data_IF_580965696349
#
_entry.id   IF_580965696349
#
_cell.length_a   1.000
_cell.length_b   1.000
_cell.length_c   1.000
_cell.angle_alpha   90.00
_cell.angle_beta   90.00
_cell.angle_gamma   90.00
#
_symmetry.space_group_name_H-M   'P 1'
#
loop_
_entity.id
_entity.type
_entity.pdbx_description
1 polymer ?
#
# COMPACT_ATOMS: atom_id res chain seq x y z
N UNK A 1 31.54 25.02 10.49
CA UNK A 1 30.35 25.17 11.62
C UNK A 1 29.28 24.74 10.61
N UNK A 2 29.20 24.83 9.75
CA UNK A 2 27.72 24.24 9.14
C UNK A 2 27.28 22.80 9.33
N UNK A 3 28.63 22.09 9.04
CA UNK A 3 28.71 20.65 9.30
C UNK A 3 28.25 19.98 10.69
N UNK A 4 28.95 20.50 11.79
CA UNK A 4 28.39 20.18 12.76
C UNK A 4 27.04 20.17 13.07
N UNK A 5 26.68 21.62 13.51
CA UNK A 5 25.13 21.57 13.59
C UNK A 5 24.07 20.54 12.19
N UNK A 6 24.67 20.45 10.79
CA UNK A 6 23.76 19.46 9.97
C UNK A 6 23.92 18.05 10.71
N UNK A 7 24.89 17.62 11.22
CA UNK A 7 25.84 16.39 11.88
C UNK A 7 24.48 16.36 12.90
N UNK A 8 24.58 16.79 13.89
CA UNK A 8 23.65 17.12 15.17
C UNK A 8 22.54 17.14 14.99
N UNK A 9 21.57 17.71 13.49
CA UNK A 9 20.07 17.76 12.79
C UNK A 9 19.91 16.60 12.69
N UNK A 10 20.93 15.96 11.92
CA UNK A 10 20.68 14.66 11.13
C UNK A 10 20.20 13.60 12.30
N UNK A 11 21.28 13.04 13.50
CA UNK A 11 21.35 12.28 14.37
C UNK A 11 20.17 12.83 15.22
N UNK A 12 19.48 13.72 15.75
CA UNK A 12 18.40 14.05 16.19
C UNK A 12 17.43 13.17 15.12
N UNK A 13 17.00 13.86 13.93
CA UNK A 13 16.12 13.28 13.73
C UNK A 13 16.00 11.65 13.28
N UNK A 14 17.17 11.22 12.98
CA UNK A 14 17.67 9.46 13.68
C UNK A 14 16.61 9.19 14.44
N UNK A 15 16.63 10.02 15.65
CA UNK A 15 16.61 9.51 17.01
C UNK A 15 15.21 9.72 17.42
N UNK A 16 14.81 10.81 17.06
CA UNK A 16 12.97 10.75 16.99
C UNK A 16 12.34 10.03 15.80
N UNK A 17 12.98 9.86 14.83
CA UNK A 17 12.30 8.59 13.85
C UNK A 17 12.30 7.35 14.45
N UNK A 18 13.46 6.50 15.30
CA UNK A 18 13.65 5.34 16.11
C UNK A 18 12.79 5.11 17.13
N UNK A 19 12.21 6.50 17.63
CA UNK A 19 11.52 6.81 18.50
C UNK A 19 9.95 7.11 18.18
N UNK A 20 9.22 6.82 17.29
CA UNK A 20 8.13 6.85 16.17
C UNK A 20 7.98 7.84 16.40
N UNK A 21 8.65 9.28 17.08
CA UNK A 21 8.36 11.04 17.69
C UNK A 21 7.51 11.37 15.92
N UNK A 22 6.89 11.23 14.95
CA UNK A 22 6.81 12.11 13.98
C UNK A 22 6.56 13.10 13.88
N UNK A 23 5.96 14.19 14.90
CA UNK A 23 6.11 15.52 14.99
C UNK A 23 7.14 16.21 15.25
N UNK A 24 8.35 15.49 16.37
CA UNK A 24 10.19 15.98 16.49
C UNK A 24 10.72 15.86 15.39
N UNK A 25 10.84 14.36 15.05
CA UNK A 25 10.85 14.13 13.53
C UNK A 25 10.93 15.13 12.31
N UNK A 26 9.67 15.45 12.14
CA UNK A 26 9.48 16.32 11.71
C UNK A 26 9.85 18.14 11.63
N UNK A 27 9.83 18.10 13.12
CA UNK A 27 10.84 19.26 12.90
C UNK A 27 11.90 19.94 12.91
N UNK A 28 12.60 18.71 13.38
CA UNK A 28 13.96 18.48 12.94
C UNK A 28 14.60 18.57 11.22
N UNK A 29 13.44 17.76 10.73
CA UNK A 29 13.67 17.27 9.03
C UNK A 29 13.01 18.82 8.88
N UNK A 30 12.58 19.89 9.01
CA UNK A 30 12.29 21.44 8.40
C UNK A 30 13.07 22.24 8.90
N UNK A 31 13.50 22.32 9.89
CA UNK A 31 14.95 22.51 10.12
C UNK A 31 16.25 22.38 9.43
N UNK A 32 16.42 20.83 9.11
CA UNK A 32 17.24 20.53 8.83
C UNK A 32 17.43 20.78 6.79
N UNK A 33 16.21 21.00 6.29
CA UNK A 33 15.59 21.28 5.32
C UNK A 33 16.29 23.15 4.85
N UNK A 34 15.79 23.68 5.91
CA UNK A 34 16.85 25.04 6.00
C UNK A 34 18.45 25.38 5.73
N UNK A 35 19.05 23.98 6.19
CA UNK A 35 20.14 24.14 6.04
C UNK A 35 20.90 23.39 4.73
N UNK A 36 20.73 21.96 5.20
CA UNK A 36 20.97 21.06 3.77
C UNK A 36 19.45 20.74 3.35
N UNK A 37 18.92 21.22 2.13
CA UNK A 37 17.83 20.67 1.80
C UNK A 37 17.76 18.97 1.00
N UNK A 38 19.14 19.03 0.50
CA UNK A 38 19.49 17.51 -0.10
C UNK A 38 19.39 16.19 0.55
N UNK A 39 19.88 16.60 2.30
CA UNK A 39 20.06 15.74 3.14
C UNK A 39 18.70 15.56 3.84
N UNK A 40 18.05 16.65 3.89
CA UNK A 40 16.85 16.56 4.51
C UNK A 40 15.71 15.70 3.68
N UNK A 41 15.82 15.79 1.88
CA UNK A 41 15.09 15.33 0.65
C UNK A 41 15.50 13.53 0.88
N UNK A 42 16.63 13.44 1.04
CA UNK A 42 17.40 12.06 1.00
C UNK A 42 16.93 11.54 2.12
N UNK A 43 16.77 12.02 3.43
CA UNK A 43 16.63 11.00 4.75
C UNK A 43 14.96 11.07 4.36
N UNK A 44 13.50 11.88 3.83
CA UNK A 44 12.55 11.79 3.64
C UNK A 44 12.10 10.01 2.36
N UNK A 45 13.16 10.31 1.65
CA UNK A 45 13.46 9.58 0.57
C UNK A 45 13.26 8.08 0.93
N UNK A 46 14.72 8.13 2.08
CA UNK A 46 14.87 6.64 2.20
C UNK A 46 13.59 5.93 3.03
N UNK A 47 13.00 6.63 3.71
CA UNK A 47 11.92 6.21 4.56
C UNK A 47 10.27 6.06 3.72
N UNK A 48 10.12 6.79 2.58
CA UNK A 48 9.72 6.76 1.55
C UNK A 48 9.47 5.52 1.18
N UNK A 49 10.82 5.02 0.17
CA UNK A 49 11.16 4.26 -0.45
C UNK A 49 10.96 2.89 0.39
N UNK A 50 11.23 2.75 1.51
CA UNK A 50 11.21 1.64 2.41
C UNK A 50 9.84 1.28 3.11
N UNK A 51 8.63 2.31 2.58
CA UNK A 51 7.45 1.83 3.17
C UNK A 51 7.06 2.34 4.32
N UNK A 52 8.32 3.13 4.89
CA UNK A 52 8.43 3.03 6.38
C UNK A 52 8.95 1.85 6.79
N UNK A 53 9.49 1.00 6.66
CA UNK A 53 10.00 -0.02 7.23
C UNK A 53 11.29 0.05 7.69
N UNK A 54 11.22 0.53 8.70
CA UNK A 54 13.02 0.49 9.12
C UNK A 54 12.69 -0.36 10.65
N UNK A 55 14.20 -0.93 11.14
CA UNK A 55 14.56 -1.61 11.85
C UNK A 55 14.31 -0.58 13.61
N UNK A 56 13.69 -1.70 14.18
CA UNK A 56 14.00 -0.84 15.57
C UNK A 56 13.24 0.16 15.95
N UNK A 57 12.04 0.38 15.31
CA UNK A 57 11.25 1.64 15.59
C UNK A 57 10.49 1.44 16.47
N UNK A 58 10.18 2.07 17.88
CA UNK A 58 9.00 2.38 18.72
C UNK A 58 8.05 2.75 18.41
N UNK A 59 7.21 2.19 17.73
CA UNK A 59 5.93 2.66 17.34
C UNK A 59 5.06 3.30 18.01
N UNK A 60 4.85 4.87 18.16
CA UNK A 60 4.02 5.20 19.29
C UNK A 60 2.85 5.52 18.45
N UNK A 61 1.70 6.44 19.97
CA UNK A 61 0.26 6.52 19.37
C UNK A 61 0.40 7.68 17.96
N UNK A 62 1.27 8.32 17.92
CA UNK A 62 1.41 9.57 16.57
C UNK A 62 2.18 8.91 15.36
N UNK A 63 2.61 7.60 15.86
CA UNK A 63 3.07 7.15 14.57
C UNK A 63 2.79 5.37 15.03
N UNK A 64 2.06 4.85 14.50
CA UNK A 64 1.62 3.61 15.06
C UNK A 64 2.11 2.43 13.84
N UNK A 65 2.27 2.77 12.63
CA UNK A 65 2.57 1.60 11.95
C UNK A 65 3.86 2.52 10.81
N UNK A 66 4.59 1.22 9.52
CA UNK A 66 5.42 1.89 8.75
C UNK A 66 4.73 2.78 8.05
N UNK A 67 3.35 2.52 7.66
CA UNK A 67 2.54 2.56 6.19
C UNK A 67 2.04 3.92 6.83
N UNK A 68 2.00 4.28 8.05
CA UNK A 68 1.42 5.60 8.63
C UNK A 68 2.65 6.52 8.31
N UNK A 69 3.88 6.04 8.97
CA UNK A 69 5.36 6.99 8.80
C UNK A 69 5.71 7.36 7.52
N UNK A 70 5.54 6.48 6.25
CA UNK A 70 6.20 6.57 4.62
C UNK A 70 4.95 7.61 4.45
N UNK A 71 3.70 7.44 4.78
CA UNK A 71 2.40 8.54 4.78
C UNK A 71 2.63 9.92 5.11
N UNK A 72 3.48 10.50 6.50
CA UNK A 72 3.55 11.55 6.87
C UNK A 72 4.66 11.69 6.34
N UNK A 73 5.28 11.02 6.29
CA UNK A 73 6.80 11.32 5.23
C UNK A 73 6.63 11.47 4.15
N UNK A 74 5.63 11.13 3.36
CA UNK A 74 5.91 11.35 1.83
C UNK A 74 5.21 13.01 1.84
N UNK A 75 4.24 13.28 2.95
CA UNK A 75 3.54 14.82 2.83
C UNK A 75 4.34 15.73 2.64
N UNK A 76 5.46 15.37 3.59
CA UNK A 76 6.44 16.48 3.46
C UNK A 76 7.74 16.17 2.60
N UNK A 77 7.93 15.30 1.85
CA UNK A 77 8.60 15.02 1.19
C UNK A 77 8.18 15.63 -0.69
N UNK A 78 6.55 16.00 -0.60
CA UNK A 78 5.86 16.63 -1.49
C UNK A 78 6.19 17.60 -1.05
N UNK A 79 6.68 18.42 -0.42
CA UNK A 79 6.89 19.80 -0.26
C UNK A 79 8.05 20.20 -0.73
N UNK A 80 9.02 19.40 -1.63
CA UNK A 80 10.25 19.68 -2.27
C UNK A 80 10.09 19.17 -3.84
N UNK A 81 10.57 20.24 -4.37
CA UNK A 81 10.25 20.40 -6.30
C UNK A 81 10.64 18.96 -6.66
N UNK A 82 11.63 18.71 -6.15
CA UNK A 82 12.47 17.20 -6.64
C UNK A 82 12.35 15.65 -5.73
N UNK A 83 10.98 15.72 -5.27
CA UNK A 83 10.54 15.06 -4.41
C UNK A 83 10.86 13.27 -5.05
N UNK A 84 10.53 13.58 -6.26
CA UNK A 84 10.17 12.08 -6.54
C UNK A 84 11.42 11.70 -7.82
N UNK A 85 12.32 12.39 -7.50
CA UNK A 85 13.88 12.22 -9.01
C UNK A 85 14.49 11.06 -8.63
N UNK A 86 14.67 10.21 -7.75
CA UNK A 86 14.66 8.87 -7.63
C UNK A 86 13.88 7.77 -8.32
N UNK A 87 12.61 8.11 -8.89
CA UNK A 87 11.85 7.40 -8.85
C UNK A 87 11.48 7.73 -10.62
N UNK A 88 11.03 6.74 -11.30
CA UNK A 88 10.84 7.19 -12.64
C UNK A 88 9.26 7.53 -12.59
N UNK A 89 8.59 7.38 -11.76
CA UNK A 89 7.07 7.46 -11.72
C UNK A 89 7.24 8.69 -10.87
N UNK A 90 6.15 10.15 -11.29
CA UNK A 90 5.66 11.45 -10.97
C UNK A 90 5.14 11.25 -9.42
N UNK A 91 5.02 12.59 -8.89
CA UNK A 91 4.66 13.29 -7.64
C UNK A 91 3.12 12.55 -7.52
N UNK A 92 2.69 12.53 -8.20
CA UNK A 92 0.89 12.12 -7.84
C UNK A 92 1.17 10.46 -7.48
N UNK A 93 1.77 9.43 -8.57
CA UNK A 93 2.27 8.09 -8.18
C UNK A 93 2.25 8.16 -7.02
N UNK A 94 3.33 8.63 -6.87
CA UNK A 94 4.22 8.29 -5.30
C UNK A 94 3.28 8.42 -4.07
N UNK A 95 2.13 9.22 -4.40
CA UNK A 95 1.45 9.75 -3.31
C UNK A 95 0.45 8.65 -3.31
N UNK A 96 0.04 7.82 -4.10
CA UNK A 96 -0.77 7.04 -4.76
C UNK A 96 -0.58 5.75 -4.07
N UNK A 97 0.91 5.66 -4.27
CA UNK A 97 1.20 4.41 -3.80
C UNK A 97 1.62 3.93 -2.50
N UNK A 98 1.92 5.39 -1.72
CA UNK A 98 2.08 5.42 -0.27
C UNK A 98 0.64 5.29 0.56
N UNK A 99 -0.41 6.26 -0.23
CA UNK A 99 -1.94 6.02 0.06
C UNK A 99 -1.97 4.53 0.34
N UNK A 100 -1.73 3.88 -1.04
CA UNK A 100 -2.04 2.37 -1.09
C UNK A 100 -1.60 1.40 -0.17
N UNK A 101 -0.34 1.43 0.40
CA UNK A 101 -0.09 0.76 1.97
C UNK A 101 -0.75 1.58 3.43
N UNK A 102 -0.90 2.48 3.42
CA UNK A 102 -2.31 3.02 3.99
C UNK A 102 -3.60 2.49 4.58
N UNK A 103 -3.40 2.21 3.31
CA UNK A 103 -5.68 1.30 3.05
C UNK A 103 -5.10 0.22 3.42
N UNK A 104 -4.10 -0.60 3.07
CA UNK A 104 -3.39 -2.00 3.59
C UNK A 104 -3.44 -2.16 4.55
N UNK A 105 -2.70 -1.43 5.56
CA UNK A 105 -2.10 -1.19 7.08
C UNK A 105 -3.21 -1.02 7.44
N UNK A 106 -4.80 -0.26 7.46
CA UNK A 106 -5.80 -0.23 8.05
C UNK A 106 -6.64 -1.58 8.08
N UNK A 107 -6.91 -1.97 6.87
CA UNK A 107 -7.57 -3.39 6.28
C UNK A 107 -6.82 -4.52 7.51
N UNK A 108 -5.31 -4.70 7.43
CA UNK A 108 -4.59 -5.52 8.45
C UNK A 108 -4.97 -5.00 10.11
N UNK A 109 -4.76 -3.52 10.37
CA UNK A 109 -5.62 -3.38 11.79
C UNK A 109 -6.50 -3.82 12.03
N UNK A 110 -7.60 -3.48 11.37
CA UNK A 110 -8.81 -4.27 11.54
C UNK A 110 -8.39 -5.59 12.06
N UNK A 111 -8.35 -6.47 10.61
CA UNK A 111 -8.14 -7.21 10.93
C UNK A 111 -7.38 -8.60 12.12
N UNK A 112 -6.19 -8.04 12.68
CA UNK A 112 -5.43 -8.08 13.61
C UNK A 112 -6.40 -8.12 15.06
N UNK A 113 -6.98 -6.79 14.95
CA UNK A 113 -7.64 -6.34 16.27
C UNK A 113 -9.13 -7.64 16.23
N UNK A 114 -9.48 -8.07 15.14
CA UNK A 114 -10.43 -9.41 15.27
C UNK A 114 -9.38 -10.17 16.08
N UNK A 115 -8.37 -10.96 15.78
CA UNK A 115 -7.53 -12.04 16.09
C UNK A 115 -7.28 -11.83 17.49
N UNK A 116 -6.79 -10.68 18.29
CA UNK A 116 -6.51 -10.35 19.02
C UNK A 116 -7.81 -11.05 20.08
N UNK A 117 -8.93 -11.01 19.74
CA UNK A 117 -10.25 -11.00 20.51
C UNK A 117 -10.85 -12.66 20.27
N UNK A 118 -10.12 -13.31 18.96
CA UNK A 118 -9.81 -15.11 18.81
C UNK A 118 -9.08 -15.22 19.91
N UNK A 119 -8.17 -15.36 20.12
CA UNK A 119 -6.97 -15.53 20.42
C UNK A 119 -7.30 -16.05 22.54
N UNK A 120 -8.63 -15.28 22.91
CA UNK A 120 -9.32 -15.17 23.99
C UNK A 120 -10.38 -16.37 24.23
N UNK A 121 -10.85 -17.16 23.21
CA UNK A 121 -11.51 -17.96 23.01
C UNK A 121 -11.35 -18.94 22.20
N UNK A 122 -10.04 -19.62 22.34
CA UNK A 122 -9.53 -21.25 21.98
C UNK A 122 -10.10 -21.70 20.86
N UNK A 123 -10.57 -20.99 19.61
CA UNK A 123 -11.12 -21.99 18.57
C UNK A 123 -9.79 -22.09 17.18
N UNK A 124 -9.54 -23.38 17.31
CA UNK A 124 -8.06 -23.51 16.70
C UNK A 124 -8.24 -23.43 15.10
N UNK A 125 -9.60 -23.79 14.17
CA UNK A 125 -10.14 -23.70 12.92
C UNK A 125 -9.87 -21.96 12.42
N UNK A 126 -10.57 -20.98 13.60
CA UNK A 126 -11.01 -19.57 13.18
C UNK A 126 -9.19 -18.89 13.35
N UNK A 127 -8.66 -19.57 14.32
CA UNK A 127 -7.29 -18.93 14.18
C UNK A 127 -5.96 -18.67 12.92
N UNK A 128 -6.15 -20.12 12.03
CA UNK A 128 -5.79 -20.59 10.74
C UNK A 128 -6.48 -19.89 9.85
N UNK A 129 -7.20 -19.96 9.32
CA UNK A 129 -8.34 -18.71 8.88
C UNK A 129 -7.38 -17.25 8.77
N UNK A 130 -7.49 -17.16 9.87
CA UNK A 130 -6.89 -15.73 10.13
C UNK A 130 -5.44 -14.85 9.71
N UNK A 131 -4.83 -16.36 9.96
CA UNK A 131 -3.35 -16.14 10.13
C UNK A 131 -3.47 -16.49 7.79
N UNK A 132 -3.98 -17.00 7.70
CA UNK A 132 -3.97 -17.08 6.10
C UNK A 132 -3.99 -15.56 5.39
N UNK A 133 -5.36 -14.87 5.70
CA UNK A 133 -6.19 -13.73 5.78
C UNK A 133 -4.62 -12.82 6.15
N UNK A 134 -3.82 -12.47 6.83
CA UNK A 134 -3.08 -12.11 7.37
C UNK A 134 -1.78 -12.28 6.48
N UNK A 135 -1.90 -13.53 6.12
CA UNK A 135 -0.28 -13.76 5.29
C UNK A 135 -0.85 -13.00 3.55
N UNK A 136 -2.03 -13.21 3.42
CA UNK A 136 -2.42 -12.80 2.21
C UNK A 136 -2.19 -11.08 2.28
N UNK A 137 -2.74 -9.91 3.34
CA UNK A 137 -2.92 -9.10 3.47
C UNK A 137 -1.30 -8.43 3.57
N UNK A 138 -0.27 -9.48 4.26
CA UNK A 138 1.63 -9.07 4.47
C UNK A 138 1.97 -8.95 2.73
N UNK A 139 1.40 -10.15 2.01
CA UNK A 139 1.91 -9.85 0.70
C UNK A 139 1.62 -8.92 -0.55
N UNK A 140 0.47 -8.29 0.04
CA UNK A 140 0.02 -6.77 -0.48
C UNK A 140 0.50 -5.86 0.22
N UNK A 141 1.01 -5.72 1.62
CA UNK A 141 1.67 -4.47 2.13
C UNK A 141 3.54 -4.85 1.05
N UNK A 142 4.07 -5.81 1.08
CA UNK A 142 4.87 -6.73 0.05
C UNK A 142 5.04 -5.57 -0.80
N UNK A 143 3.89 -6.00 -2.14
CA UNK A 143 3.41 -5.40 -3.40
C UNK A 143 3.60 -3.76 -3.15
N UNK A 144 2.95 -3.33 -2.03
CA UNK A 144 3.35 -1.27 -2.14
C UNK A 144 4.46 -1.35 -1.95
N UNK A 145 5.43 -2.21 -1.18
CA UNK A 145 7.06 -1.64 -0.62
C UNK A 145 7.69 -1.87 -1.66
N UNK A 146 7.69 -2.83 -2.75
CA UNK A 146 8.35 -3.38 -3.58
C UNK A 146 8.08 -2.05 -4.71
N UNK A 147 6.73 -1.63 -5.26
CA UNK A 147 6.27 -0.16 -5.99
C UNK A 147 7.05 0.89 -5.65
N UNK A 148 7.41 0.91 -4.18
CA UNK A 148 7.96 2.29 -3.41
C UNK A 148 10.25 1.96 -3.96
N UNK A 149 10.28 1.18 -4.21
CA UNK A 149 11.92 1.09 -4.76
C UNK A 149 12.40 2.04 -5.64
N UNK A 150 13.37 2.67 -5.07
CA UNK A 150 13.81 3.80 -6.02
C UNK A 150 14.64 2.78 -8.20
N UNK A 151 14.61 3.48 -8.73
CA UNK A 151 14.55 2.66 -9.73
C UNK A 151 16.25 2.83 -9.97
N UNK A 152 17.24 3.10 -9.87
CA UNK A 152 18.82 3.35 -9.47
C UNK A 152 19.59 2.69 -8.17
N UNK A 153 18.70 1.61 -8.10
CA UNK A 153 19.23 1.01 -6.56
C UNK A 153 20.02 -0.11 -7.48
N UNK A 154 21.38 -0.27 -7.17
CA UNK A 154 22.31 -1.21 -7.46
C UNK A 154 22.39 -2.15 -6.64
N UNK A 155 21.79 -3.33 -6.92
CA UNK A 155 21.86 -4.21 -6.15
C UNK A 155 22.67 -4.86 -5.36
N UNK A 156 23.09 -4.38 -3.73
CA UNK A 156 23.91 -4.75 -3.09
C UNK A 156 23.39 -5.90 -2.47
N UNK A 157 24.57 -6.86 -2.50
CA UNK A 157 24.35 -8.43 -2.31
C UNK A 157 24.24 -8.92 -0.86
N UNK A 158 24.15 -7.64 0.08
CA UNK A 158 24.18 -7.66 1.94
C UNK A 158 23.11 -7.22 2.63
N UNK A 159 21.77 -7.55 1.84
CA UNK A 159 20.58 -7.18 2.23
C UNK A 159 20.00 -8.63 2.41
N UNK A 160 20.80 -10.18 1.93
CA UNK A 160 20.09 -11.29 1.83
C UNK A 160 19.75 -11.76 3.00
N UNK A 161 19.49 -11.00 4.10
CA UNK A 161 18.74 -12.10 5.62
C UNK A 161 17.80 -11.60 5.84
N UNK A 162 17.18 -11.85 5.29
CA UNK A 162 15.38 -12.23 5.76
C UNK A 162 14.47 -11.46 4.69
N UNK A 163 14.31 -11.13 3.83
CA UNK A 163 13.06 -10.21 3.28
C UNK A 163 12.96 -11.18 1.69
N UNK A 164 12.26 -12.29 1.86
CA UNK A 164 11.95 -12.82 0.55
C UNK A 164 11.73 -11.87 -1.02
N UNK A 165 13.42 -11.57 -1.26
CA UNK A 165 12.84 -10.38 -2.75
C UNK A 165 12.80 -11.87 -3.89
N UNK A 166 11.39 -12.14 -3.63
CA UNK A 166 10.96 -13.02 -4.75
C UNK A 166 9.34 -12.28 -5.48
N UNK A 167 9.27 -11.79 -6.83
CA UNK A 167 7.98 -10.96 -7.57
C UNK A 167 7.00 -11.77 -6.15
N UNK A 168 5.91 -10.54 -5.93
CA UNK A 168 4.84 -10.94 -5.28
C UNK A 168 3.70 -12.00 -5.78
N UNK A 169 3.94 -12.96 -6.01
CA UNK A 169 2.73 -13.63 -6.69
C UNK A 169 1.73 -13.88 -5.78
N UNK A 170 0.41 -13.22 -6.33
CA UNK A 170 -0.70 -13.45 -5.69
C UNK A 170 -1.93 -14.42 -6.75
N UNK A 171 -2.71 -15.07 -6.55
CA UNK A 171 -3.19 -15.64 -7.22
C UNK A 171 -5.15 -15.13 -7.16
N UNK A 172 -5.67 -15.56 -7.72
CA UNK A 172 -7.28 -15.06 -7.62
C UNK A 172 -7.54 -16.03 -6.63
N UNK A 173 -7.56 -17.52 -6.14
CA UNK A 173 -7.71 -17.91 -4.72
C UNK A 173 -7.38 -17.54 -3.70
N UNK A 174 -5.92 -16.99 -3.68
CA UNK A 174 -5.79 -16.21 -2.42
C UNK A 174 -6.07 -15.71 -2.15
N UNK A 175 -6.55 -14.53 -3.15
CA UNK A 175 -7.44 -12.83 -2.85
C UNK A 175 -8.45 -13.20 -2.39
N UNK A 176 -9.60 -13.96 -3.06
CA UNK A 176 -10.63 -14.76 -2.87
C UNK A 176 -10.61 -15.48 -1.64
N UNK A 177 -9.85 -15.81 -0.77
CA UNK A 177 -9.17 -15.93 0.21
C UNK A 177 -9.95 -14.76 1.91
N UNK A 178 -9.51 -14.03 0.99
CA UNK A 178 -9.98 -12.10 1.60
C UNK A 178 -11.49 -12.01 1.69
N UNK A 179 -12.19 -12.66 0.98
CA UNK A 179 -14.12 -12.35 0.46
C UNK A 179 -15.03 -11.95 1.93
N UNK A 180 -14.24 -12.43 2.96
CA UNK A 180 -15.32 -12.06 4.33
C UNK A 180 -14.59 -10.42 4.59
N UNK A 181 -13.28 -10.36 4.90
CA UNK A 181 -12.54 -9.33 5.07
C UNK A 181 -12.62 -8.04 4.11
N UNK A 182 -13.10 -8.00 2.73
CA UNK A 182 -13.64 -7.51 1.58
C UNK A 182 -14.75 -6.66 2.20
N UNK A 183 -15.85 -8.02 2.16
CA UNK A 183 -17.32 -7.31 2.64
C UNK A 183 -17.16 -6.27 4.40
N UNK A 184 -16.24 -7.24 5.60
CA UNK A 184 -16.43 -6.10 6.35
C UNK A 184 -15.56 -5.16 6.40
N UNK A 185 -14.67 -4.81 5.47
CA UNK A 185 -14.52 -3.61 5.19
C UNK A 185 -14.14 -3.20 4.02
N UNK A 186 -15.82 -3.52 3.46
CA UNK A 186 -16.15 -2.75 2.05
C UNK A 186 -15.70 -1.18 1.44
N UNK A 187 -15.99 -0.53 2.90
CA UNK A 187 -15.58 0.91 3.08
C UNK A 187 -14.02 1.39 2.83
N UNK A 188 -13.25 0.43 3.20
CA UNK A 188 -11.38 0.90 2.84
C UNK A 188 -11.51 0.19 1.43
N UNK A 189 -11.94 -0.97 1.34
CA UNK A 189 -11.91 -1.86 -0.23
C UNK A 189 -12.12 -0.71 -1.74
N UNK A 190 -13.18 -0.02 -1.40
CA UNK A 190 -14.09 0.57 -2.44
C UNK A 190 -12.79 2.18 -2.51
N UNK A 191 -12.24 2.61 -1.39
CA UNK A 191 -10.90 3.71 -1.41
C UNK A 191 -9.91 2.98 -2.17
N UNK A 192 -9.67 1.84 -1.52
CA UNK A 192 -8.28 1.36 -2.17
C UNK A 192 -8.28 1.10 -3.59
N UNK A 193 -9.61 0.79 -4.19
CA UNK A 193 -10.32 0.20 -5.53
C UNK A 193 -9.63 1.60 -6.77
N UNK A 194 -10.28 2.91 -5.92
CA UNK A 194 -10.44 4.02 -6.67
C UNK A 194 -8.92 4.15 -6.51
N UNK A 195 -7.89 4.16 -5.92
CA UNK A 195 -6.92 4.58 -5.26
C UNK A 195 -5.59 3.57 -6.48
N UNK A 196 -6.38 2.20 -6.74
CA UNK A 196 -6.01 1.59 -7.64
C UNK A 196 -5.95 1.86 -9.16
N UNK A 197 -6.85 2.11 -9.66
CA UNK A 197 -7.59 2.61 -10.80
C UNK A 197 -7.16 4.06 -11.36
N UNK A 198 -6.50 4.94 -10.03
CA UNK A 198 -6.17 6.51 -10.59
C UNK A 198 -4.27 5.72 -10.47
N UNK A 199 -4.03 4.89 -9.99
CA UNK A 199 -2.43 4.26 -10.38
C UNK A 199 -2.52 3.73 -11.38
N UNK A 200 -3.11 3.31 -12.31
CA UNK A 200 -3.35 2.01 -13.70
C UNK A 200 -3.68 3.04 -14.73
N UNK A 201 -4.94 3.87 -14.51
CA UNK A 201 -5.04 5.21 -15.46
C UNK A 201 -3.60 6.18 -15.84
N UNK A 202 -3.12 6.36 -15.15
CA UNK A 202 -1.55 6.71 -15.11
C UNK A 202 -0.21 6.34 -16.00
N UNK A 203 -0.51 5.10 -15.35
CA UNK A 203 0.88 4.02 -16.26
C UNK A 203 0.01 4.29 -18.18
N UNK A 204 -1.25 3.74 -18.38
CA UNK A 204 -1.67 4.04 -19.56
C UNK A 204 -1.71 5.11 -20.25
N UNK A 205 -1.54 6.71 -19.70
CA UNK A 205 -1.18 7.40 -20.37
C UNK A 205 -0.37 7.67 -20.55
N UNK A 206 1.26 7.31 -19.90
CA UNK A 206 2.62 7.92 -20.29
C UNK A 206 2.83 7.21 -21.36
N UNK A 207 2.33 5.61 -21.75
CA UNK A 207 2.64 4.83 -23.34
C UNK A 207 2.40 5.90 -24.15
N UNK A 208 1.63 6.60 -24.62
CA UNK A 208 1.75 7.76 -25.57
C UNK A 208 2.49 8.12 -26.55
N UNK A 209 3.70 8.19 -26.12
CA UNK A 209 4.97 8.79 -26.90
C UNK A 209 6.29 8.85 -26.34
N UNK A 210 6.87 8.05 -26.95
CA UNK A 210 8.58 8.55 -26.91
C UNK A 210 9.53 8.37 -25.71
N UNK A 211 9.67 6.77 -25.75
CA UNK A 211 11.13 6.22 -24.76
C UNK A 211 11.19 5.03 -25.05
N UNK A 212 11.48 4.50 -26.17
CA UNK A 212 11.52 3.19 -26.39
C UNK A 212 13.66 2.62 -26.67
N UNK A 213 14.09 2.54 -26.35
CA UNK A 213 15.13 1.40 -25.80
C UNK A 213 15.88 1.12 -24.84
N UNK A 214 15.90 1.47 -23.74
CA UNK A 214 16.78 0.80 -22.41
C UNK A 214 15.96 0.19 -21.36
N UNK A 215 14.40 0.15 -20.98
CA UNK A 215 13.49 -0.45 -19.96
C UNK A 215 12.93 -1.81 -20.52
N UNK A 216 13.59 -3.01 -20.40
CA UNK A 216 12.88 -4.41 -20.90
C UNK A 216 12.66 -5.37 -19.60
N UNK A 217 13.44 -5.25 -19.02
CA UNK A 217 12.95 -5.64 -17.51
C UNK A 217 11.99 -5.19 -16.73
N UNK A 218 12.29 -3.76 -16.42
CA UNK A 218 11.60 -2.90 -15.52
C UNK A 218 10.25 -3.06 -16.05
N UNK A 219 9.86 -2.61 -17.36
CA UNK A 219 8.45 -3.02 -17.73
C UNK A 219 8.04 -3.90 -17.78
N UNK A 220 8.25 -5.20 -17.74
CA UNK A 220 7.89 -6.37 -17.37
C UNK A 220 7.31 -6.38 -15.89
N UNK A 221 8.13 -6.16 -15.08
CA UNK A 221 7.77 -5.91 -13.81
C UNK A 221 6.23 -5.54 -12.80
N UNK A 222 6.53 -3.73 -13.84
CA UNK A 222 5.42 -3.04 -13.76
C UNK A 222 4.43 -3.73 -14.31
N UNK A 223 4.46 -3.90 -15.85
CA UNK A 223 2.83 -4.62 -16.38
C UNK A 223 2.18 -5.96 -15.29
N UNK A 224 3.40 -6.94 -14.80
CA UNK A 224 2.99 -7.55 -14.03
C UNK A 224 2.25 -7.64 -12.45
N UNK A 225 2.80 -6.16 -11.78
CA UNK A 225 2.18 -5.55 -10.87
C UNK A 225 0.46 -4.66 -11.45
N UNK A 226 0.53 -4.16 -12.44
CA UNK A 226 -0.34 -3.57 -13.02
C UNK A 226 -1.80 -5.10 -13.23
N UNK A 227 -1.60 -6.07 -13.34
CA UNK A 227 -2.09 -7.26 -13.88
C UNK A 227 -2.94 -7.84 -12.54
N UNK A 228 -1.90 -7.79 -11.43
CA UNK A 228 -1.84 -7.99 -10.07
C UNK A 228 -2.94 -7.11 -9.47
N UNK A 229 -2.92 -5.77 -9.34
CA UNK A 229 -3.53 -4.24 -9.13
C UNK A 229 -5.04 -4.60 -9.53
N UNK A 230 -5.09 -5.04 -10.82
CA UNK A 230 -6.60 -5.22 -11.63
C UNK A 230 -7.12 -6.67 -11.17
N UNK A 231 -6.57 -7.09 -10.81
CA UNK A 231 -6.75 -8.55 -9.88
C UNK A 231 -7.60 -8.67 -8.60
N UNK A 232 -6.44 -7.61 -7.91
CA UNK A 232 -7.62 -7.21 -6.30
C UNK A 232 -8.76 -6.24 -6.99
N UNK A 233 -9.17 -5.44 -7.36
CA UNK A 233 -10.26 -4.41 -8.31
C UNK A 233 -11.28 -6.22 -8.52
N UNK A 234 -10.36 -6.83 -9.32
CA UNK A 234 -11.73 -8.00 -9.66
C UNK A 234 -12.74 -8.83 -8.70
N UNK A 235 -11.78 -9.08 -7.73
CA UNK A 235 -11.71 -9.85 -6.70
C UNK A 235 -13.20 -8.95 -6.07
N UNK A 236 -12.34 -8.13 -5.49
CA UNK A 236 -13.45 -7.09 -4.47
C UNK A 236 -14.79 -6.86 -5.48
N UNK A 237 -15.33 -7.20 -6.63
CA UNK A 237 -16.28 -7.04 -6.94
C UNK A 237 -16.68 -8.13 -7.41
N UNK A 238 -16.22 -9.41 -7.40
CA UNK A 238 -16.86 -10.98 -7.29
C UNK A 238 -17.12 -11.21 -5.79
N UNK A 239 -16.73 -10.52 -4.80
CA UNK A 239 -16.85 -10.53 -3.48
C UNK A 239 -18.87 -10.25 -3.23
N UNK A 240 -18.66 -8.94 -3.55
CA UNK A 240 -19.10 -8.42 -3.79
C UNK A 240 -20.49 -8.54 -4.62
N UNK A 241 -20.42 -9.23 -5.67
CA UNK A 241 -21.39 -9.81 -6.32
C UNK A 241 -22.16 -11.06 -5.84
N UNK A 242 -21.09 -12.08 -5.21
CA UNK A 242 -21.46 -13.21 -4.46
C UNK A 242 -22.19 -12.67 -3.46
N UNK A 243 -21.80 -11.96 -2.74
CA UNK A 243 -23.03 -11.80 -1.40
C UNK A 243 -24.20 -11.27 -1.63
N UNK A 244 -24.30 -10.41 -2.83
CA UNK A 244 -25.34 -9.82 -3.13
C UNK A 244 -26.37 -11.12 -4.28
N UNK A 245 -25.96 -11.58 -4.26
CA UNK A 245 -26.79 -13.36 -4.85
C UNK A 245 -27.04 -14.05 -3.85
N UNK A 246 -26.38 -13.76 -2.44
CA UNK A 246 -26.69 -14.63 -1.67
C UNK A 246 -27.88 -14.13 -0.78
N UNK A 247 -28.16 -12.53 -0.52
CA UNK A 247 -28.75 -11.44 -0.51
C UNK A 247 -30.22 -11.82 -1.03
N UNK A 248 -30.16 -11.76 -2.66
CA UNK A 248 -31.33 -12.22 -3.05
C UNK A 248 -32.05 -13.92 -3.26
N UNK A 249 -31.44 -14.28 -2.62
CA UNK A 249 -31.68 -16.16 -2.22
C UNK A 249 -32.42 -15.57 -0.94
N UNK A 250 -32.16 -14.79 0.11
CA UNK A 250 -32.78 -14.93 1.19
C UNK A 250 -33.76 -13.88 1.41
N UNK A 251 -34.56 -13.50 -0.05
CA UNK A 251 -35.04 -12.14 -0.43
C UNK A 251 -34.84 -10.80 0.65
N UNK A 252 -33.72 -10.58 1.03
CA UNK A 252 -32.82 -9.64 1.69
C UNK A 252 -32.75 -8.73 0.72
N UNK A 253 -33.68 -7.33 0.48
CA UNK A 253 -33.67 -6.45 -0.29
C UNK A 253 -33.29 -5.49 -0.22
N UNK A 254 -32.69 -4.99 1.62
CA UNK A 254 -31.94 -4.01 2.40
C UNK A 254 -30.47 -4.59 1.85
N UNK A 255 -30.35 -5.74 2.29
CA UNK A 255 -28.88 -6.03 2.03
C UNK A 255 -28.38 -6.24 0.48
N UNK A 256 -28.63 -6.82 -0.30
CA UNK A 256 -29.04 -6.25 -2.16
C UNK A 256 -28.17 -4.89 -2.47
N UNK A 257 -28.88 -3.96 -1.95
CA UNK A 257 -29.00 -2.57 -1.97
C UNK A 257 -27.75 -1.81 -1.36
N UNK A 258 -27.27 -2.68 -0.11
CA UNK A 258 -26.07 -2.20 0.29
C UNK A 258 -24.87 -2.53 -0.26
N UNK A 259 -24.82 -3.85 -0.85
CA UNK A 259 -23.32 -3.88 -1.96
C UNK A 259 -23.56 -3.16 -3.03
N UNK A 260 -24.67 -3.18 -3.83
CA UNK A 260 -25.04 -2.13 -5.14
C UNK A 260 -23.59 -1.05 -5.36
N UNK A 261 -23.77 0.19 -3.88
CA UNK A 261 -22.55 1.04 -4.43
C UNK A 261 -21.44 0.84 -4.54
N UNK A 262 -20.59 -0.46 -4.19
CA UNK A 262 -19.46 -0.89 -4.46
C UNK A 262 -19.13 -1.27 -5.65
N UNK A 263 -20.19 -1.25 -7.15
CA UNK A 263 -19.85 -2.00 -7.77
C UNK A 263 -19.29 -1.08 -8.81
N UNK A 264 -18.67 -1.51 -9.77
CA UNK A 264 -18.03 -0.69 -10.46
C UNK A 264 -17.62 -1.43 -12.01
N UNK A 265 -18.03 -1.22 -12.99
CA UNK A 265 -18.26 -1.68 -13.83
C UNK A 265 -16.71 -2.01 -15.27
N UNK A 266 -15.69 -1.44 -14.44
CA UNK A 266 -14.83 -1.00 -14.88
C UNK A 266 -13.57 -2.10 -14.28
N UNK A 267 -14.13 -2.71 -13.23
CA UNK A 267 -12.89 -3.25 -12.61
C UNK A 267 -12.66 -4.80 -12.88
N UNK A 268 -12.80 -5.07 -14.06
CA UNK A 268 -12.40 -6.87 -15.26
C UNK A 268 -13.32 -7.68 -14.55
N UNK A 269 -15.08 -7.46 -14.63
CA UNK A 269 -15.81 -8.23 -14.53
C UNK A 269 -16.72 -8.02 -16.00
N UNK A 270 -17.25 -9.09 -16.17
CA UNK A 270 -17.53 -8.63 -17.61
C UNK A 270 -19.22 -8.27 -17.65
N UNK A 271 -19.87 -7.15 -18.17
CA UNK A 271 -21.09 -6.89 -18.10
C UNK A 271 -22.38 -7.76 -17.60
N UNK A 272 -22.08 -9.25 -18.41
CA UNK A 272 -23.13 -10.56 -18.53
C UNK A 272 -23.21 -10.71 -17.40
N UNK A 273 -22.05 -10.35 -16.09
CA UNK A 273 -21.98 -10.93 -14.81
C UNK A 273 -22.84 -9.87 -13.81
N UNK A 274 -23.10 -8.77 -13.94
CA UNK A 274 -23.52 -7.58 -13.38
C UNK A 274 -24.93 -7.72 -14.23
N UNK A 275 -25.38 -8.10 -15.29
CA UNK A 275 -26.59 -8.12 -15.91
C UNK A 275 -27.41 -9.12 -15.24
N UNK A 276 -26.81 -10.58 -14.84
CA UNK A 276 -27.68 -11.78 -14.50
C UNK A 276 -28.04 -11.08 -13.26
N UNK A 277 -27.70 -10.23 -12.45
CA UNK A 277 -27.75 -10.08 -11.25
C UNK A 277 -28.29 -8.84 -10.54
N UNK A 278 -28.78 -8.01 -11.60
CA UNK A 278 -29.67 -7.30 -11.80
C UNK A 278 -31.14 -6.88 -12.06
N UNK A 279 -31.52 -7.80 -12.96
CA UNK A 279 -32.17 -8.18 -13.66
C UNK A 279 -32.87 -9.76 -13.25
#
# INVERSE_FOLDING_TARGET
MADRDTDLLARAAANHLFLGQFEAFRAIILSLRARNPDLARAILQAVVSRGGRLDNVLWSRSCSSPSILAYLSSLELLQFNDASSIWSFDRATMRLRVEFLLYVQMISSRVSGSLQRVDELESGDLKDDLKEVSGVLGKLSDLGVNRLKPDLVVRDERESAGTSEGEVVLEEEELMGLRRVILDNADVFDVLCRNIEAQVEGVERDDSGLAITLRREEKQSDDDDVKLLKLIQRCVQIAHLDAMRECFKEFNEEGVLSHIRFLHLDYGVEESEYRYELF
#
